data_IF_122073924666
#
_entry.id   IF_122073924666
#
_cell.length_a   1.000
_cell.length_b   1.000
_cell.length_c   1.000
_cell.angle_alpha   90.00
_cell.angle_beta   90.00
_cell.angle_gamma   90.00
#
_symmetry.space_group_name_H-M   'P 1'
#
loop_
_entity.id
_entity.type
_entity.pdbx_description
1 polymer ?
#
# COMPACT_ATOMS: atom_id res chain seq x y z
N UNK A 1 -21.34 16.72 -15.92
CA UNK A 1 -19.50 16.70 -15.77
C UNK A 1 -19.33 15.63 -16.45
N UNK A 2 -18.09 15.18 -17.04
CA UNK A 2 -17.61 14.33 -18.09
C UNK A 2 -16.29 13.94 -16.83
N UNK A 3 -16.10 13.10 -16.64
CA UNK A 3 -15.18 12.28 -15.90
C UNK A 3 -14.25 12.30 -17.00
N UNK A 4 -13.02 13.08 -16.72
CA UNK A 4 -11.54 12.71 -18.26
C UNK A 4 -10.29 11.70 -17.23
N UNK A 5 -10.56 10.72 -17.46
CA UNK A 5 -8.89 10.45 -16.68
C UNK A 5 -7.40 10.85 -17.25
N UNK A 6 -6.96 11.54 -16.41
CA UNK A 6 -5.66 11.95 -16.68
C UNK A 6 -4.34 10.73 -17.10
N UNK A 7 -3.83 11.47 -18.21
CA UNK A 7 -3.43 10.18 -19.24
C UNK A 7 -1.73 10.10 -18.82
N UNK A 8 -1.45 11.22 -17.40
CA UNK A 8 -0.06 10.84 -16.99
C UNK A 8 -0.16 9.65 -15.51
N UNK A 9 -0.03 8.94 -15.13
CA UNK A 9 0.45 8.11 -13.99
C UNK A 9 1.45 8.85 -13.39
N UNK A 10 0.96 8.32 -11.80
CA UNK A 10 2.10 8.83 -10.73
C UNK A 10 2.28 7.39 -9.57
N UNK A 11 3.36 7.35 -9.37
CA UNK A 11 3.31 6.18 -8.12
C UNK A 11 3.16 6.75 -6.59
N UNK A 12 2.30 5.81 -6.59
CA UNK A 12 1.09 6.78 -4.72
C UNK A 12 2.12 5.69 -3.69
N UNK A 13 2.10 4.58 -4.11
CA UNK A 13 2.89 3.53 -3.05
C UNK A 13 3.62 2.87 -4.02
N UNK A 14 5.02 2.04 -3.05
CA UNK A 14 5.74 1.03 -3.46
C UNK A 14 6.67 1.47 -4.43
N UNK A 15 7.55 0.57 -4.50
CA UNK A 15 8.84 0.90 -5.47
C UNK A 15 8.85 -0.21 -6.39
N UNK A 16 8.43 -1.01 -6.94
CA UNK A 16 8.08 -2.01 -8.14
C UNK A 16 8.75 -3.03 -7.79
N UNK A 17 9.31 -3.40 -6.34
CA UNK A 17 10.08 -4.85 -6.56
C UNK A 17 9.37 -5.20 -5.33
N UNK A 18 9.51 -6.59 -5.41
CA UNK A 18 8.70 -7.37 -4.23
C UNK A 18 9.50 -7.61 -3.21
N UNK A 19 8.88 -7.73 -1.97
CA UNK A 19 9.66 -7.74 -0.30
C UNK A 19 8.67 -7.68 0.47
N UNK A 20 9.82 -7.60 1.79
CA UNK A 20 8.91 -7.08 3.06
C UNK A 20 9.22 -5.71 3.76
N UNK A 21 10.01 -5.19 3.33
CA UNK A 21 10.54 -3.75 3.35
C UNK A 21 8.99 -2.60 3.48
N UNK A 22 9.05 -1.94 4.55
CA UNK A 22 7.91 -0.74 4.23
C UNK A 22 7.54 0.10 3.47
N UNK A 23 8.40 0.09 2.41
CA UNK A 23 8.07 0.65 1.13
C UNK A 23 7.66 -0.37 -0.39
N UNK A 24 7.80 -1.87 0.32
CA UNK A 24 7.53 -2.94 -1.26
C UNK A 24 6.46 -3.59 -0.50
N UNK A 25 5.80 -4.65 -1.43
CA UNK A 25 4.51 -4.92 -1.60
C UNK A 25 5.12 -6.93 -1.64
N UNK A 26 3.88 -7.28 -1.32
CA UNK A 26 4.08 -9.08 -1.76
C UNK A 26 2.94 -9.62 -2.15
N UNK A 27 2.18 -9.37 -3.16
CA UNK A 27 1.47 -9.43 -4.19
C UNK A 27 0.09 -9.01 -3.04
N UNK A 28 0.00 -7.59 -3.30
CA UNK A 28 -1.00 -6.82 -2.62
C UNK A 28 -2.16 -6.90 -3.62
N UNK A 29 -3.46 -7.05 -2.53
CA UNK A 29 -4.43 -7.67 -3.45
C UNK A 29 -5.94 -6.51 -3.32
N UNK A 30 -6.17 -5.57 -2.33
CA UNK A 30 -7.04 -4.79 -2.37
C UNK A 30 -6.55 -3.41 -1.79
N UNK A 31 -6.78 -2.05 -2.03
CA UNK A 31 -7.23 -1.02 -1.64
C UNK A 31 -8.20 0.01 -1.33
N UNK A 32 -7.91 0.97 -0.69
CA UNK A 32 -9.23 1.44 -0.25
C UNK A 32 -8.31 3.20 0.07
N UNK A 33 -8.96 4.37 0.19
CA UNK A 33 -8.62 5.49 0.62
C UNK A 33 -9.64 5.94 2.00
N UNK A 34 -9.28 6.65 3.02
CA UNK A 34 -9.69 7.49 3.54
C UNK A 34 -10.20 8.78 3.94
N UNK A 35 -10.76 9.48 4.50
CA UNK A 35 -11.24 10.65 4.40
C UNK A 35 -10.27 11.87 4.62
N UNK A 36 -8.69 10.98 4.84
CA UNK A 36 -7.42 12.38 4.98
C UNK A 36 -6.44 11.48 3.94
N UNK A 37 -7.18 11.35 2.49
CA UNK A 37 -6.85 10.31 1.26
C UNK A 37 -5.15 9.67 1.67
N UNK A 38 -5.36 8.70 3.29
CA UNK A 38 -4.44 7.90 3.26
C UNK A 38 -4.97 6.53 2.45
N UNK A 39 -4.00 5.96 2.11
CA UNK A 39 -4.17 4.51 1.41
C UNK A 39 -3.88 3.59 1.76
N UNK A 40 -4.67 2.22 2.58
CA UNK A 40 -5.00 1.45 2.90
C UNK A 40 -4.40 0.35 1.86
N UNK A 41 -3.76 -1.19 1.84
CA UNK A 41 -3.31 -1.93 1.14
C UNK A 41 -3.40 -3.04 1.62
N UNK A 42 -3.85 -4.13 1.16
CA UNK A 42 -3.35 -5.39 1.87
C UNK A 42 -2.36 -6.18 1.12
N UNK A 43 -1.85 -6.14 1.90
CA UNK A 43 -0.62 -6.89 1.56
C UNK A 43 -0.35 -8.66 1.31
N UNK A 44 -1.00 -9.31 0.19
CA UNK A 44 -1.31 -10.64 0.87
C UNK A 44 -0.35 -11.28 1.42
N UNK A 45 0.60 -11.63 0.81
CA UNK A 45 1.44 -12.61 0.99
C UNK A 45 2.81 -11.92 2.00
N UNK A 46 2.69 -10.99 2.18
CA UNK A 46 3.23 -10.63 3.58
C UNK A 46 2.24 -10.36 5.18
N UNK A 47 0.63 -10.75 4.77
CA UNK A 47 0.63 -10.95 5.88
C UNK A 47 0.20 -9.68 6.80
N UNK A 48 -0.21 -8.48 5.41
CA UNK A 48 -0.10 -7.12 6.78
C UNK A 48 -1.36 -6.45 5.80
N UNK A 49 -1.36 -4.83 6.36
CA UNK A 49 -2.11 -4.07 5.94
C UNK A 49 -1.27 -2.89 6.42
N UNK A 50 -0.75 -1.70 5.24
CA UNK A 50 0.14 -0.92 5.06
C UNK A 50 -0.94 0.36 4.91
N UNK A 51 -1.09 1.51 5.82
CA UNK A 51 -0.97 2.77 5.46
C UNK A 51 -0.11 3.74 5.14
N UNK A 52 -0.20 4.09 3.56
CA UNK A 52 0.51 5.48 2.82
C UNK A 52 -0.20 6.39 3.15
N UNK A 53 0.63 7.13 4.07
CA UNK A 53 -0.21 8.44 4.23
C UNK A 53 0.49 9.61 2.31
N UNK A 54 -0.48 10.66 1.96
CA UNK A 54 -0.18 11.27 0.56
C UNK A 54 1.42 11.61 0.37
N UNK A 55 1.95 11.17 -0.56
CA UNK A 55 3.24 11.30 -0.66
C UNK A 55 4.31 10.80 0.48
N UNK A 56 3.84 10.06 0.96
CA UNK A 56 4.87 9.31 1.77
C UNK A 56 5.71 8.37 0.90
N UNK A 57 6.72 8.07 1.10
CA UNK A 57 7.76 6.92 0.59
C UNK A 57 7.91 5.74 1.08
N UNK A 58 7.21 5.49 2.24
CA UNK A 58 6.78 3.71 3.08
C UNK A 58 5.74 4.18 3.56
N UNK A 59 5.18 3.22 3.71
CA UNK A 59 4.13 2.20 4.77
C UNK A 59 4.36 2.45 6.49
N UNK A 60 3.29 2.30 6.76
CA UNK A 60 3.24 1.91 8.44
C UNK A 60 2.03 0.74 8.24
N UNK A 61 2.85 -0.31 9.03
CA UNK A 61 1.94 -1.37 9.12
C UNK A 61 0.71 -1.09 10.09
N UNK A 62 -0.06 -1.14 9.84
CA UNK A 62 -1.52 -0.77 10.91
C UNK A 62 -2.36 -2.24 11.16
N UNK A 63 -1.80 -3.40 10.90
CA UNK A 63 -2.69 -4.64 10.97
C UNK A 63 -1.51 -5.92 10.82
N UNK A 64 -1.66 -6.97 11.04
CA UNK A 64 -0.53 -8.08 10.97
C UNK A 64 1.15 -7.98 11.37
N UNK A 65 2.44 -8.42 11.06
CA UNK A 65 3.43 -8.58 10.94
C UNK A 65 4.26 -7.02 10.45
N UNK A 66 4.84 -6.86 10.70
CA UNK A 66 5.90 -5.55 10.00
C UNK A 66 7.02 -6.88 9.01
N UNK A 67 7.08 -7.86 9.13
CA UNK A 67 8.29 -8.71 9.03
C UNK A 67 8.37 -9.30 7.73
N UNK A 68 6.68 -9.54 7.67
CA UNK A 68 6.11 -10.51 6.51
C UNK A 68 5.84 -11.72 7.44
N UNK A 69 5.76 -12.02 8.45
CA UNK A 69 5.63 -13.36 8.96
C UNK A 69 3.83 -13.61 9.54
N UNK A 70 3.52 -14.68 8.55
CA UNK A 70 2.17 -15.05 9.23
C UNK A 70 1.85 -15.22 10.94
N UNK A 71 0.95 -14.32 11.04
CA UNK A 71 0.48 -14.48 12.68
C UNK A 71 0.48 -16.04 12.77
N UNK A 72 0.48 -16.22 13.96
CA UNK A 72 0.24 -17.44 15.02
C UNK A 72 -0.92 -17.54 15.40
#
# INVERSE_FOLDING_TARGET
MTLRWNSTAITIAGVGTVGVSANQFNYPFGMVLDSSNALYISDLNNSRVQLWASNAWTGTTVAGQANGTSGT
#
